data_IF_861705362726
#
_entry.id   IF_861705362726
#
_cell.length_a   1.000
_cell.length_b   1.000
_cell.length_c   1.000
_cell.angle_alpha   90.00
_cell.angle_beta   90.00
_cell.angle_gamma   90.00
#
_symmetry.space_group_name_H-M   'P 1'
#
loop_
_entity.id
_entity.type
_entity.pdbx_description
1 polymer ?
#
# COMPACT_ATOMS: atom_id res chain seq x y z
N UNK A 1 9.14 19.76 15.99
CA UNK A 1 9.18 18.96 14.77
C UNK A 1 8.69 17.97 16.10
N UNK A 2 7.37 16.93 15.42
CA UNK A 2 6.75 16.20 15.97
C UNK A 2 7.41 14.63 15.37
N UNK A 3 7.91 14.21 16.98
CA UNK A 3 8.64 12.70 16.56
C UNK A 3 7.81 12.10 16.06
N UNK A 4 7.53 11.55 14.52
CA UNK A 4 6.39 10.95 13.66
C UNK A 4 7.34 9.33 14.31
N UNK A 5 6.63 8.34 14.98
CA UNK A 5 6.42 7.42 15.73
C UNK A 5 6.34 6.34 14.23
N UNK A 6 7.53 6.05 13.85
CA UNK A 6 7.32 4.90 12.65
C UNK A 6 6.78 4.24 12.78
N UNK A 7 5.90 3.24 11.83
CA UNK A 7 5.18 2.48 12.44
C UNK A 7 5.95 1.11 11.83
N UNK A 8 6.30 0.02 12.73
CA UNK A 8 7.56 -0.87 13.01
C UNK A 8 6.79 -2.06 13.41
N UNK A 9 7.34 -3.32 13.78
CA UNK A 9 6.89 -4.64 14.13
C UNK A 9 6.29 -5.08 13.32
N UNK A 10 5.95 -6.28 13.33
CA UNK A 10 4.81 -7.02 13.04
C UNK A 10 3.78 -6.41 12.27
N UNK A 11 3.69 -7.40 10.92
CA UNK A 11 2.74 -6.60 10.09
C UNK A 11 0.72 -6.79 10.87
N UNK A 12 0.33 -6.32 10.67
CA UNK A 12 -1.08 -6.15 11.24
C UNK A 12 -2.10 -6.41 10.01
N UNK A 13 -2.79 -7.63 9.93
CA UNK A 13 -3.61 -7.98 9.03
C UNK A 13 -4.15 -6.59 8.32
N UNK A 14 -4.47 -5.96 8.87
CA UNK A 14 -5.01 -4.63 7.97
C UNK A 14 -4.02 -3.80 6.81
N UNK A 15 -2.44 -4.10 7.44
CA UNK A 15 -1.68 -3.90 6.77
C UNK A 15 -1.27 -4.33 5.41
N UNK A 16 -1.88 -5.85 5.46
CA UNK A 16 -1.67 -6.91 4.61
C UNK A 16 -2.75 -6.54 3.51
N UNK A 17 -3.89 -6.08 3.90
CA UNK A 17 -4.84 -6.29 2.87
C UNK A 17 -4.57 -4.62 2.51
N UNK A 18 -4.67 -3.52 3.29
CA UNK A 18 -4.25 -2.43 2.77
C UNK A 18 -3.11 -2.31 0.82
N UNK A 19 -1.87 -3.41 1.74
CA UNK A 19 -0.95 -3.51 0.40
C UNK A 19 -1.56 -4.41 -0.71
N UNK A 20 -2.27 -5.25 -0.32
CA UNK A 20 -3.14 -6.14 -1.63
C UNK A 20 -3.56 -5.31 -2.10
N UNK A 21 -4.32 -4.82 -1.98
CA UNK A 21 -5.22 -3.35 -2.71
C UNK A 21 -4.30 -2.26 -3.51
N UNK A 22 -3.39 -1.65 -2.48
CA UNK A 22 -2.38 -1.09 -3.29
C UNK A 22 -1.60 -1.41 -4.46
N UNK A 23 -1.18 -2.05 -4.31
CA UNK A 23 -0.66 -2.72 -5.58
C UNK A 23 -1.51 -3.04 -6.76
N UNK A 24 -3.03 -3.70 -6.76
CA UNK A 24 -3.43 -3.00 -7.70
C UNK A 24 -3.80 -2.18 -8.19
N UNK A 25 -4.15 -1.34 -7.77
CA UNK A 25 -4.60 -0.21 -7.67
C UNK A 25 -3.49 0.87 -8.05
N UNK A 26 -1.99 0.60 -7.53
CA UNK A 26 -1.24 1.46 -8.37
C UNK A 26 -0.73 0.57 -9.58
N UNK A 27 -1.25 -0.06 -9.80
CA UNK A 27 -0.28 -0.87 -11.39
C UNK A 27 -1.72 -0.85 -12.32
N UNK A 28 -2.95 -0.63 -11.70
CA UNK A 28 -3.72 -0.31 -13.18
C UNK A 28 -3.92 1.38 -13.02
N UNK A 29 -2.63 1.92 -12.02
CA UNK A 29 -3.14 3.42 -12.63
C UNK A 29 -4.17 4.41 -12.09
N UNK A 30 -4.91 4.20 -11.13
CA UNK A 30 -6.35 4.40 -10.62
C UNK A 30 -5.60 5.46 -8.87
N UNK A 31 -4.89 5.81 -9.00
CA UNK A 31 -4.97 6.53 -7.69
C UNK A 31 -4.89 8.32 -7.92
N UNK A 32 -5.24 8.39 -6.78
CA UNK A 32 -5.46 9.96 -7.28
C UNK A 32 -4.30 10.25 -6.21
N UNK A 33 -4.28 9.98 -4.78
CA UNK A 33 -3.37 10.61 -4.14
C UNK A 33 -1.79 10.10 -4.31
N UNK A 34 -1.32 9.51 -5.78
CA UNK A 34 0.28 9.12 -6.06
C UNK A 34 0.37 10.46 -7.46
N UNK A 35 1.93 10.63 -6.63
CA UNK A 35 2.13 11.77 -8.10
C UNK A 35 2.93 10.41 -9.15
N UNK A 36 2.69 10.95 -10.40
CA UNK A 36 3.87 10.08 -11.39
C UNK A 36 5.16 10.28 -11.46
N UNK A 37 5.90 8.99 -11.66
CA UNK A 37 7.06 8.35 -11.22
C UNK A 37 7.33 8.37 -9.70
N UNK A 38 5.89 8.18 -8.66
CA UNK A 38 6.70 7.74 -7.48
C UNK A 38 6.76 6.26 -7.28
N UNK A 39 7.69 5.53 -6.68
CA UNK A 39 7.53 3.68 -6.85
C UNK A 39 6.45 3.54 -6.25
N UNK A 40 6.13 1.70 -6.19
CA UNK A 40 5.46 1.39 -5.32
C UNK A 40 5.44 1.35 -4.19
N UNK A 41 6.93 0.86 -4.17
CA UNK A 41 7.56 0.84 -2.17
C UNK A 41 7.38 2.17 -1.27
N UNK A 42 8.04 3.59 -2.53
CA UNK A 42 7.70 4.49 -1.46
C UNK A 42 6.21 5.05 -1.33
N UNK A 43 5.26 4.79 -2.25
CA UNK A 43 4.01 4.86 -2.07
C UNK A 43 3.59 4.38 -0.95
N UNK A 44 3.38 2.78 -1.00
CA UNK A 44 2.79 2.21 -0.11
C UNK A 44 3.65 2.45 1.50
N UNK A 45 5.36 2.90 1.36
CA UNK A 45 5.66 3.41 2.88
C UNK A 45 5.44 4.45 2.96
N UNK A 46 4.90 5.43 2.72
CA UNK A 46 4.12 6.70 3.08
C UNK A 46 2.94 6.74 3.51
N UNK A 47 2.37 6.03 2.90
CA UNK A 47 0.82 6.11 3.67
C UNK A 47 0.94 4.69 4.81
N UNK A 48 2.03 3.63 4.72
CA UNK A 48 1.90 2.80 6.13
C UNK A 48 2.87 3.72 7.14
N UNK A 49 3.75 4.93 6.63
CA UNK A 49 4.40 5.68 7.98
C UNK A 49 5.32 4.53 8.18
N UNK A 50 6.17 4.13 7.52
CA UNK A 50 7.21 2.95 7.89
C UNK A 50 7.99 3.08 7.17
N UNK A 51 9.36 2.56 7.13
CA UNK A 51 10.76 2.06 6.29
C UNK A 51 10.53 1.70 4.87
N UNK A 52 10.58 2.37 3.73
CA UNK A 52 10.58 1.56 2.24
C UNK A 52 11.27 0.04 2.39
N UNK A 53 12.26 -0.16 3.65
CA UNK A 53 12.58 -1.29 3.58
C UNK A 53 11.76 -2.45 3.70
N UNK A 54 11.21 -1.83 4.82
CA UNK A 54 10.04 -2.77 5.49
C UNK A 54 9.27 -3.49 4.38
N UNK A 55 8.70 -2.58 3.29
CA UNK A 55 7.97 -3.07 2.79
C UNK A 55 8.83 -3.82 1.43
N UNK A 56 9.82 -3.15 1.11
CA UNK A 56 10.98 -4.12 0.44
C UNK A 56 10.61 -5.62 0.40
N UNK A 57 10.96 -5.89 2.09
CA UNK A 57 11.16 -7.12 2.08
C UNK A 57 9.60 -7.89 2.04
N UNK A 58 8.49 -7.34 2.37
CA UNK A 58 7.46 -8.09 2.49
C UNK A 58 6.78 -8.46 1.28
N UNK A 59 7.02 -7.58 0.51
CA UNK A 59 6.95 -7.77 -1.25
C UNK A 59 7.81 -8.52 -2.05
N UNK A 60 8.83 -8.79 -1.44
CA UNK A 60 9.92 -9.46 -2.38
C UNK A 60 9.16 -10.83 -3.30
N UNK A 61 9.71 -11.24 -4.23
CA UNK A 61 9.42 -11.97 -5.28
C UNK A 61 9.05 -13.21 -4.67
N UNK A 62 8.58 -14.56 -4.68
CA UNK A 62 7.96 -15.42 -4.45
C UNK A 62 7.08 -15.51 -3.17
N UNK A 63 6.87 -14.08 -2.04
CA UNK A 63 6.47 -14.30 -0.93
C UNK A 63 4.99 -14.23 -1.17
N UNK A 64 4.09 -14.39 0.07
CA UNK A 64 3.05 -14.51 0.37
C UNK A 64 2.30 -13.36 1.01
N UNK A 65 1.52 -12.54 0.42
CA UNK A 65 0.71 -11.40 1.05
C UNK A 65 -0.37 -11.93 1.40
N UNK A 66 -0.79 -11.00 2.48
CA UNK A 66 -2.12 -11.22 3.07
C UNK A 66 -2.74 -12.90 2.92
N UNK A 67 -1.70 -13.77 3.39
CA UNK A 67 -2.26 -15.25 3.38
C UNK A 67 -2.73 -15.89 1.80
N UNK A 68 -2.86 -14.95 0.85
CA UNK A 68 -4.06 -14.93 -0.99
C UNK A 68 -2.49 -14.55 -2.15
N UNK A 69 -2.26 -13.24 -1.68
CA UNK A 69 -1.53 -12.67 -2.95
C UNK A 69 0.01 -13.11 -3.00
N UNK A 70 0.07 -14.32 -4.09
CA UNK A 70 1.74 -14.64 -4.43
C UNK A 70 2.25 -13.28 -5.57
N UNK A 71 3.31 -12.35 -5.03
CA UNK A 71 3.72 -11.58 -5.19
C UNK A 71 4.92 -12.26 -6.85
N UNK A 72 4.12 -12.19 -8.07
CA UNK A 72 4.64 -12.95 -8.82
C UNK A 72 6.30 -12.39 -10.05
N UNK A 73 6.36 -10.52 -9.36
CA UNK A 73 7.48 -10.14 -9.91
C UNK A 73 7.96 -9.24 -8.69
N UNK A 74 8.61 -8.31 -9.19
CA UNK A 74 9.68 -7.33 -8.19
C UNK A 74 8.93 -5.90 -8.72
N UNK A 75 7.78 -6.10 -7.98
CA UNK A 75 7.09 -4.12 -7.86
C UNK A 75 7.73 -3.51 -7.44
N UNK A 76 8.43 -3.99 -6.48
CA UNK A 76 8.94 -2.50 -5.53
C UNK A 76 9.95 -1.02 -6.52
N UNK A 77 10.17 -1.61 -7.84
CA UNK A 77 10.47 -0.41 -8.25
C UNK A 77 9.55 0.01 -9.55
N UNK A 78 8.58 -0.30 -9.71
CA UNK A 78 7.44 -0.11 -10.92
C UNK A 78 7.18 1.30 -10.47
N UNK A 79 6.87 2.39 -11.39
CA UNK A 79 6.59 3.43 -10.84
C UNK A 79 5.32 3.66 -11.69
N UNK A 80 4.21 4.74 -11.03
CA UNK A 80 3.38 4.60 -10.88
C UNK A 80 2.76 5.72 -12.31
N UNK A 81 1.76 5.61 -12.91
CA UNK A 81 1.45 5.90 -14.51
C UNK A 81 -0.02 6.35 -13.90
N UNK A 82 -0.32 7.16 -14.65
CA UNK A 82 -2.01 8.06 -13.94
C UNK A 82 -2.64 7.13 -15.03
N UNK A 83 -3.86 6.49 -15.04
CA UNK A 83 -4.48 6.34 -16.23
C UNK A 83 -5.38 7.15 -16.53
N UNK A 84 -5.25 7.56 -18.12
CA UNK A 84 -6.53 8.48 -18.81
C UNK A 84 -7.73 8.61 -18.44
N UNK A 85 -8.61 7.52 -18.12
CA UNK A 85 -9.87 7.30 -18.53
C UNK A 85 -10.14 6.27 -16.83
N UNK A 86 -11.01 6.56 -16.60
CA UNK A 86 -11.41 5.72 -14.96
C UNK A 86 -12.66 5.61 -14.59
N UNK A 87 -13.25 4.15 -15.52
CA UNK A 87 -14.94 3.89 -15.04
C UNK A 87 -15.51 3.71 -13.86
N UNK A 88 -16.56 3.35 -13.16
CA UNK A 88 -17.02 3.21 -12.03
C UNK A 88 -16.25 1.76 -11.15
N UNK A 89 -15.85 1.10 -11.64
CA UNK A 89 -15.31 -0.02 -11.69
C UNK A 89 -13.93 0.47 -10.35
N UNK A 90 -12.89 1.21 -11.55
CA UNK A 90 -11.99 1.89 -10.93
C UNK A 90 -12.29 3.18 -9.93
N UNK A 91 -13.61 3.75 -9.75
CA UNK A 91 -13.86 4.54 -8.42
C UNK A 91 -13.68 3.71 -7.28
N UNK A 92 -14.94 2.60 -6.82
CA UNK A 92 -15.13 1.44 -6.74
C UNK A 92 -13.54 1.09 -5.78
N UNK A 93 -12.66 0.48 -6.71
CA UNK A 93 -11.33 -0.56 -6.51
C UNK A 93 -10.97 1.14 -5.67
N UNK A 94 -10.51 2.19 -5.94
CA UNK A 94 -10.08 3.35 -5.07
C UNK A 94 -10.43 3.73 -3.94
N UNK A 95 -12.45 3.68 -3.36
CA UNK A 95 -12.86 3.93 -2.52
C UNK A 95 -12.48 2.61 -1.50
N UNK A 96 -12.21 1.41 -2.06
CA UNK A 96 -12.12 0.09 -0.96
C UNK A 96 -10.59 0.11 -0.58
N UNK A 97 -9.81 1.09 -1.39
CA UNK A 97 -8.43 0.99 -1.11
C UNK A 97 -8.27 2.23 -0.04
N UNK A 98 -9.02 3.03 0.08
CA UNK A 98 -9.14 4.28 0.96
C UNK A 98 -9.83 3.84 2.29
N UNK A 99 -10.54 2.78 2.35
CA UNK A 99 -11.25 2.35 3.43
C UNK A 99 -10.40 1.26 4.51
N UNK A 100 -9.80 0.48 3.28
CA UNK A 100 -8.28 -0.44 4.17
C UNK A 100 -7.55 0.54 4.42
N UNK A 101 -7.56 1.29 3.99
CA UNK A 101 -6.14 2.55 4.64
C UNK A 101 -6.57 3.08 5.99
N UNK A 102 -8.06 3.65 6.26
CA UNK A 102 -8.54 3.76 7.33
C UNK A 102 -8.67 2.90 8.25
N UNK A 103 -9.21 1.54 8.14
CA UNK A 103 -9.22 0.66 8.74
C UNK A 103 -7.58 0.38 9.41
N UNK A 104 -6.34 0.57 8.85
CA UNK A 104 -5.29 0.29 8.80
C UNK A 104 -4.68 1.13 10.21
N UNK A 105 -5.29 2.38 9.66
CA UNK A 105 -5.01 3.70 10.58
C UNK A 105 -5.61 3.66 11.79
N UNK A 106 -6.91 2.72 12.23
CA UNK A 106 -7.90 2.31 13.01
C UNK A 106 -6.88 1.83 14.17
N UNK A 107 -6.22 0.58 13.64
CA UNK A 107 -5.97 -0.63 14.24
C UNK A 107 -4.29 -0.28 14.77
N UNK A 108 -3.71 0.75 14.09
CA UNK A 108 -2.37 1.43 14.31
C UNK A 108 -2.44 2.23 15.48
N UNK A 109 -3.69 2.89 15.55
CA UNK A 109 -3.85 3.73 16.82
C UNK A 109 -4.39 3.04 17.92
N UNK A 110 -5.01 2.29 17.87
CA UNK A 110 -5.54 0.99 19.46
C UNK A 110 -4.22 0.12 19.16
N UNK A 111 -2.99 -0.27 18.85
CA UNK A 111 -2.07 -0.89 19.08
C UNK A 111 -1.01 -0.08 19.79
N UNK A 112 -1.30 1.14 19.72
CA UNK A 112 -0.14 2.50 20.56
C UNK A 112 -0.94 3.11 21.85
N UNK A 113 -2.10 2.34 22.21
CA UNK A 113 -2.54 2.70 23.46
C UNK A 113 -2.22 1.40 24.14
#
# INVERSE_FOLDING_TARGET
>A
MGVWRVNAGRWLPAEETFVDLAITCFLDGILDDCDVGTTLRQYIARRLQCKEIRVTKKIRRNKVLAGRRRIQANYNRRHFFEKAHRSELDLDAATNLKLAHLQFEAELRRRKD
#
